data_IF_674292876840
#
_entry.id   IF_674292876840
#
_cell.length_a   1.000
_cell.length_b   1.000
_cell.length_c   1.000
_cell.angle_alpha   90.00
_cell.angle_beta   90.00
_cell.angle_gamma   90.00
#
_symmetry.space_group_name_H-M   'P 1'
#
loop_
_entity.id
_entity.type
_entity.pdbx_description
1 polymer ?
#
# COMPACT_ATOMS: atom_id res chain seq x y z
N UNK A 1 -15.79 1.89 -17.43
CA UNK A 1 -16.26 0.36 -16.61
C UNK A 1 -15.00 -0.20 -15.91
N UNK A 2 -14.36 0.02 -15.03
CA UNK A 2 -12.86 -0.62 -14.22
C UNK A 2 -12.90 0.22 -12.77
N UNK A 3 -13.14 -0.44 -11.66
CA UNK A 3 -12.58 -0.08 -10.67
C UNK A 3 -13.20 -1.47 -9.26
N UNK A 4 -14.61 -1.21 -9.08
CA UNK A 4 -15.08 -2.02 -7.71
C UNK A 4 -14.58 -3.26 -7.94
N UNK A 5 -14.26 -4.33 -8.69
CA UNK A 5 -13.91 -5.54 -8.30
C UNK A 5 -12.51 -5.34 -8.25
N UNK A 6 -11.51 -4.64 -9.02
CA UNK A 6 -10.07 -4.57 -8.53
C UNK A 6 -9.61 -4.05 -7.29
N UNK A 7 -10.26 -3.27 -6.70
CA UNK A 7 -10.33 -2.00 -5.44
C UNK A 7 -10.87 -3.54 -4.29
N UNK A 8 -12.15 -4.62 -4.86
CA UNK A 8 -12.24 -5.33 -3.26
C UNK A 8 -11.29 -6.03 -3.77
N UNK A 9 -10.79 -7.15 -4.80
CA UNK A 9 -9.24 -7.69 -4.26
C UNK A 9 -8.18 -7.12 -3.93
N UNK A 10 -7.81 -6.03 -3.89
CA UNK A 10 -6.79 -5.21 -3.94
C UNK A 10 -6.85 -5.08 -1.84
N UNK A 11 -7.96 -5.02 -1.70
CA UNK A 11 -8.76 -4.80 0.01
C UNK A 11 -8.48 -6.64 0.40
N UNK A 12 -8.55 -7.40 -0.03
CA UNK A 12 -8.45 -8.90 0.01
C UNK A 12 -7.41 -9.06 0.14
N UNK A 13 -6.23 -8.39 -0.68
CA UNK A 13 -4.58 -8.88 -0.80
C UNK A 13 -4.16 -8.11 0.72
N UNK A 14 -4.81 -6.78 0.82
CA UNK A 14 -4.17 -6.20 1.81
C UNK A 14 -4.26 -7.10 3.10
N UNK A 15 -5.68 -7.46 3.34
CA UNK A 15 -5.98 -7.91 4.63
C UNK A 15 -5.33 -9.40 4.53
N UNK A 16 -5.47 -10.43 3.70
CA UNK A 16 -4.58 -11.78 3.58
C UNK A 16 -3.27 -12.17 3.83
N UNK A 17 -2.58 -11.07 3.08
CA UNK A 17 -1.35 -11.52 2.14
C UNK A 17 -0.34 -10.40 3.33
N UNK A 18 -1.03 -8.92 3.17
CA UNK A 18 -0.24 -7.97 4.17
C UNK A 18 -0.10 -7.94 5.51
N UNK A 19 -1.89 -7.86 5.76
CA UNK A 19 -1.83 -8.05 7.23
C UNK A 19 -2.31 -9.25 7.70
N UNK A 20 -2.37 -10.48 7.51
CA UNK A 20 -2.15 -11.40 8.01
C UNK A 20 -3.49 -11.88 9.04
N UNK A 21 -4.88 -11.26 8.23
CA UNK A 21 -5.88 -10.95 9.38
C UNK A 21 -7.10 -11.81 8.60
N UNK A 22 -7.69 -12.76 8.93
CA UNK A 22 -9.58 -12.89 9.32
C UNK A 22 -10.28 -11.79 8.57
N UNK A 23 -11.15 -11.73 7.50
CA UNK A 23 -12.36 -11.10 7.23
C UNK A 23 -11.09 -9.84 6.47
N UNK A 24 -12.25 -8.99 5.92
CA UNK A 24 -12.17 -8.30 4.82
C UNK A 24 -12.18 -6.60 5.48
N UNK A 25 -11.25 -5.54 5.37
CA UNK A 25 -11.63 -4.21 5.81
C UNK A 25 -11.51 -3.39 4.35
N UNK A 26 -12.12 -2.08 4.77
CA UNK A 26 -12.40 -1.13 3.37
C UNK A 26 -11.13 -0.29 3.17
N UNK A 27 -10.15 -1.44 2.92
CA UNK A 27 -8.34 -0.46 3.12
C UNK A 27 -7.93 0.67 1.66
N UNK A 28 -8.96 0.12 0.11
CA UNK A 28 -8.96 0.97 -0.50
C UNK A 28 -9.58 2.42 -0.47
N UNK A 29 -10.76 2.33 0.18
CA UNK A 29 -12.12 3.67 0.38
C UNK A 29 -11.23 4.44 1.84
N UNK A 30 -11.32 3.42 3.11
CA UNK A 30 -11.07 3.90 4.14
C UNK A 30 -9.49 4.62 4.63
N UNK A 31 -9.40 5.78 5.05
CA UNK A 31 -7.83 6.15 5.15
C UNK A 31 -7.26 4.77 6.84
N UNK A 32 -8.21 5.06 7.50
CA UNK A 32 -7.71 4.58 9.14
C UNK A 32 -7.57 2.91 8.92
N UNK A 33 -7.88 2.24 7.96
CA UNK A 33 -7.43 0.74 7.73
C UNK A 33 -6.39 1.12 6.98
N UNK A 34 -6.12 1.75 5.68
CA UNK A 34 -5.21 1.91 4.62
C UNK A 34 -4.15 2.42 5.68
N UNK A 35 -4.24 3.29 7.06
CA UNK A 35 -2.74 3.65 7.87
C UNK A 35 -2.69 2.33 8.22
N UNK A 36 -3.11 1.38 8.65
CA UNK A 36 -2.75 0.49 9.34
C UNK A 36 -1.55 -0.67 8.48
N UNK A 37 -1.96 -0.41 7.47
CA UNK A 37 -0.89 -0.55 5.80
C UNK A 37 0.40 -0.41 6.47
N UNK A 38 0.50 1.43 6.54
CA UNK A 38 1.44 2.00 6.12
C UNK A 38 2.40 1.68 7.40
N UNK A 39 1.90 1.49 8.90
CA UNK A 39 2.01 1.02 10.00
C UNK A 39 3.03 -0.35 9.90
N UNK A 40 2.56 -1.71 8.99
CA UNK A 40 2.78 -2.44 8.64
C UNK A 40 3.88 -2.74 7.92
N UNK A 41 4.13 -1.93 7.04
CA UNK A 41 5.11 -1.78 6.09
C UNK A 41 6.33 -0.98 6.61
N UNK A 42 6.32 0.22 7.13
CA UNK A 42 6.70 0.97 8.39
C UNK A 42 7.88 -0.06 9.40
N UNK A 43 7.09 -0.74 9.91
CA UNK A 43 7.60 -1.53 11.12
C UNK A 43 8.45 -3.09 11.21
N UNK A 44 7.57 -3.93 10.09
CA UNK A 44 7.72 -4.86 9.26
C UNK A 44 9.55 -4.38 8.14
N UNK A 45 8.83 -3.61 7.20
CA UNK A 45 9.06 -4.15 6.16
C UNK A 45 10.32 -2.52 6.12
N UNK A 46 10.41 -2.04 6.92
CA UNK A 46 11.53 -0.80 7.54
C UNK A 46 10.90 0.15 5.87
N UNK A 47 10.50 0.57 5.77
CA UNK A 47 9.82 1.00 4.46
C UNK A 47 9.54 2.96 5.34
N UNK A 48 9.43 3.77 4.13
CA UNK A 48 9.29 5.31 4.35
C UNK A 48 7.96 5.25 3.55
N UNK A 49 6.85 6.11 3.91
CA UNK A 49 6.23 6.70 3.10
C UNK A 49 6.33 8.16 2.69
N UNK A 50 6.00 8.48 1.61
CA UNK A 50 5.57 10.08 0.57
C UNK A 50 4.28 10.21 0.44
N UNK A 51 3.91 10.59 1.06
CA UNK A 51 2.13 11.07 0.51
C UNK A 51 1.87 12.38 -0.57
N UNK A 52 2.11 12.52 -1.62
CA UNK A 52 1.81 13.92 -2.15
C UNK A 52 0.80 13.79 -2.75
N UNK A 53 -0.28 15.27 -2.92
CA UNK A 53 -1.63 15.62 -3.54
C UNK A 53 -0.96 16.67 -4.18
N UNK A 54 -1.72 16.07 -5.45
CA UNK A 54 -1.77 17.22 -6.37
C UNK A 54 -3.01 17.84 -6.72
N UNK A 55 -3.08 18.71 -6.17
CA UNK A 55 -4.62 19.95 -6.85
C UNK A 55 -4.53 20.36 -7.81
N UNK A 56 -5.25 19.86 -9.02
CA UNK A 56 -5.02 20.33 -10.36
C UNK A 56 -6.51 20.56 -11.37
N UNK A 57 -6.51 20.95 -12.23
CA UNK A 57 -7.41 20.99 -13.15
C UNK A 57 -8.57 19.98 -13.40
N UNK A 58 -7.35 18.72 -13.52
CA UNK A 58 -8.25 17.73 -14.13
C UNK A 58 -8.70 16.53 -13.16
N UNK A 59 -8.38 17.57 -11.53
CA UNK A 59 -9.05 16.84 -10.60
C UNK A 59 -8.07 16.22 -9.53
N UNK A 60 -8.47 15.77 -8.17
CA UNK A 60 -7.31 15.39 -7.09
C UNK A 60 -6.41 14.34 -7.78
N UNK A 61 -5.18 14.14 -7.61
CA UNK A 61 -4.37 13.09 -7.93
C UNK A 61 -3.57 12.76 -6.32
N UNK A 62 -3.55 11.75 -6.11
CA UNK A 62 -2.72 11.24 -4.87
C UNK A 62 -1.70 10.15 -5.40
N UNK A 63 -0.12 10.70 -4.75
CA UNK A 63 0.66 9.60 -4.92
C UNK A 63 1.18 8.75 -3.91
N UNK A 64 1.42 8.01 -3.72
CA UNK A 64 1.99 7.11 -2.73
C UNK A 64 3.04 6.67 -2.78
N UNK A 65 3.96 6.71 -2.10
CA UNK A 65 5.92 5.96 -2.36
C UNK A 65 6.24 5.60 -0.83
N UNK A 66 6.84 4.30 -1.27
CA UNK A 66 7.55 3.55 -0.38
C UNK A 66 8.54 3.39 -0.31
N UNK A 67 9.52 3.97 0.67
CA UNK A 67 11.29 4.34 0.06
C UNK A 67 11.48 3.22 0.99
N UNK A 68 12.39 2.22 0.45
CA UNK A 68 13.37 1.18 1.40
C UNK A 68 14.69 1.92 1.37
N UNK A 69 15.15 1.78 2.42
CA UNK A 69 16.28 3.14 2.80
C UNK A 69 17.62 1.67 2.29
N UNK A 70 17.64 0.46 2.68
CA UNK A 70 18.57 -0.13 2.80
C UNK A 70 18.58 -0.75 1.36
N UNK A 71 17.87 -0.69 0.55
CA UNK A 71 17.53 -1.25 -0.95
C UNK A 71 17.77 0.10 -1.99
N UNK A 72 18.12 0.94 -1.06
CA UNK A 72 17.37 2.74 -1.93
C UNK A 72 16.42 2.50 -3.25
N UNK A 73 15.41 1.72 -3.17
CA UNK A 73 14.54 2.07 -4.18
C UNK A 73 13.16 2.12 -3.60
N UNK A 74 12.27 2.39 -4.62
CA UNK A 74 10.72 3.06 -4.53
C UNK A 74 9.67 2.53 -5.31
N UNK A 75 8.80 2.37 -4.64
CA UNK A 75 7.55 2.04 -5.10
C UNK A 75 6.08 2.85 -5.22
N UNK A 76 6.24 3.60 -6.26
CA UNK A 76 5.12 4.63 -6.58
C UNK A 76 3.61 3.70 -6.95
N UNK A 77 2.82 4.59 -6.50
CA UNK A 77 1.45 4.37 -7.08
C UNK A 77 0.79 5.92 -7.09
N UNK A 78 -0.53 5.52 -8.00
CA UNK A 78 -1.02 6.90 -8.17
C UNK A 78 -2.54 6.80 -8.33
N UNK A 79 -3.26 7.62 -7.27
CA UNK A 79 -4.94 7.10 -7.31
C UNK A 79 -5.40 8.55 -6.99
N UNK A 80 -6.90 8.42 -7.07
CA UNK A 80 -7.81 9.59 -6.81
C UNK A 80 -8.26 9.66 -5.36
N UNK A 81 -7.63 8.78 -4.70
CA UNK A 81 -8.23 8.64 -3.04
C UNK A 81 -6.58 8.34 -2.93
N UNK A 82 -6.42 8.71 -1.14
CA UNK A 82 -5.20 8.89 -0.65
C UNK A 82 -5.35 6.99 -0.24
N UNK A 83 -6.53 5.99 0.43
CA UNK A 83 -6.00 5.04 0.71
C UNK A 83 -6.21 4.31 -0.32
N UNK A 84 -6.12 4.44 -1.59
CA UNK A 84 -5.87 3.23 -2.83
C UNK A 84 -4.50 3.87 -3.51
N UNK A 85 -4.36 4.86 -3.50
CA UNK A 85 -2.80 5.26 -4.06
C UNK A 85 -1.42 4.42 -2.74
N UNK A 86 -2.04 3.95 -1.35
CA UNK A 86 -1.46 3.80 -0.69
C UNK A 86 -1.59 2.12 -0.53
N UNK A 87 -2.63 1.72 -0.83
CA UNK A 87 -2.91 0.50 -0.78
C UNK A 87 -2.39 -0.69 -2.38
N UNK A 88 -2.47 0.63 -3.45
CA UNK A 88 -1.49 -0.26 -4.53
C UNK A 88 0.03 0.26 -4.28
N UNK A 89 1.05 1.23 -3.54
CA UNK A 89 2.15 1.21 -3.63
C UNK A 89 2.55 0.00 -2.56
N UNK A 90 1.84 -0.08 -1.54
CA UNK A 90 2.09 -1.26 -0.49
C UNK A 90 2.16 -2.49 -0.89
N UNK A 91 1.36 -2.81 -1.94
CA UNK A 91 1.39 -3.95 -3.07
C UNK A 91 2.57 -4.45 -3.46
N UNK A 92 3.26 -3.78 -4.12
CA UNK A 92 4.25 -3.75 -4.87
C UNK A 92 5.34 -3.58 -3.72
N UNK A 93 5.21 -3.08 -3.19
CA UNK A 93 6.33 -2.45 -1.61
C UNK A 93 6.87 -4.49 -1.11
N UNK A 94 5.41 -4.90 -1.28
CA UNK A 94 4.99 -6.25 -0.14
C UNK A 94 5.84 -7.23 -1.38
N UNK A 95 5.57 -7.31 -2.83
CA UNK A 95 5.57 -8.26 -3.13
C UNK A 95 6.85 -8.42 -3.92
N UNK A 96 7.93 -7.31 -3.76
CA UNK A 96 9.65 -7.29 -3.90
C UNK A 96 10.04 -7.58 -2.98
N UNK A 97 9.63 -6.73 -1.67
CA UNK A 97 9.88 -7.11 -0.52
C UNK A 97 10.17 -8.48 0.24
N UNK A 98 9.18 -8.99 -0.21
CA UNK A 98 8.94 -10.53 0.88
C UNK A 98 9.16 -10.84 -0.27
N UNK A 99 9.71 -10.94 -1.00
CA UNK A 99 10.22 -12.26 -1.81
C UNK A 99 12.10 -12.15 -1.69
N UNK A 100 12.48 -11.25 -0.63
CA UNK A 100 13.22 -10.95 -0.71
C UNK A 100 14.27 -11.84 1.09
N UNK A 101 13.43 -11.64 1.90
CA UNK A 101 14.03 -11.93 3.38
C UNK A 101 13.51 -13.71 3.07
N UNK A 102 14.58 -14.66 3.17
CA UNK A 102 14.33 -15.76 4.07
C UNK A 102 13.88 -15.45 5.52
N UNK A 103 12.66 -16.36 5.89
CA UNK A 103 11.92 -16.36 7.17
C UNK A 103 13.35 -16.41 7.71
N UNK A 104 13.65 -15.70 9.17
CA UNK A 104 14.08 -15.05 10.13
C UNK A 104 13.43 -16.74 11.58
N UNK A 105 13.86 -18.12 11.43
CA UNK A 105 13.63 -18.51 12.31
C UNK A 105 13.79 -17.44 13.62
N UNK A 106 12.67 -17.57 14.10
CA UNK A 106 12.98 -17.99 15.85
C UNK A 106 11.36 -18.73 16.22
#
# INVERSE_FOLDING_TARGET
>A
MRSAYSDRELDIFMATVIMDQKGTRPYTSEIGPAWQVVEKMMRQYKCELKLDVFLGVSGELWVASFYHPLKCQRYESRAKTAPLAICRAAKEAYLDLAGAEPPSNK
#
